data_IF_194727406259
#
_entry.id   IF_194727406259
#
_cell.length_a   1.000
_cell.length_b   1.000
_cell.length_c   1.000
_cell.angle_alpha   90.00
_cell.angle_beta   90.00
_cell.angle_gamma   90.00
#
_symmetry.space_group_name_H-M   'P 1'
#
loop_
_entity.id
_entity.type
_entity.pdbx_description
1 polymer ?
#
# COMPACT_ATOMS: atom_id res chain seq x y z
N UNK A 1 -9.01 7.86 22.90
CA UNK A 1 -8.80 6.07 22.72
C UNK A 1 -10.68 5.90 21.63
N UNK A 2 -11.46 6.45 22.89
CA UNK A 2 -13.01 6.35 22.16
C UNK A 2 -13.37 6.52 20.42
N UNK A 3 -12.45 7.12 19.80
CA UNK A 3 -12.80 7.57 18.63
C UNK A 3 -12.11 6.14 17.61
N UNK A 4 -10.83 5.62 18.02
CA UNK A 4 -10.39 4.46 17.37
C UNK A 4 -11.32 3.50 17.53
N UNK A 5 -11.56 3.23 18.92
CA UNK A 5 -12.43 2.09 18.93
C UNK A 5 -14.33 2.29 17.53
N UNK A 6 -14.49 3.54 17.46
CA UNK A 6 -15.51 3.51 16.93
C UNK A 6 -15.14 4.00 15.50
N UNK A 7 -13.92 4.12 15.10
CA UNK A 7 -13.51 3.70 13.85
C UNK A 7 -13.38 2.51 13.33
N UNK A 8 -13.14 1.34 14.32
CA UNK A 8 -13.63 0.10 14.29
C UNK A 8 -14.23 -0.36 14.30
N UNK A 9 -15.41 0.01 14.68
CA UNK A 9 -16.37 -0.43 14.75
C UNK A 9 -17.36 0.05 13.40
N UNK A 10 -16.78 1.16 12.63
CA UNK A 10 -17.18 1.78 11.59
C UNK A 10 -17.06 0.17 10.77
N UNK A 11 -15.39 0.11 10.87
CA UNK A 11 -14.63 -0.80 9.84
C UNK A 11 -15.63 -1.99 9.69
N UNK A 12 -15.62 -2.86 10.78
CA UNK A 12 -16.99 -3.90 11.03
C UNK A 12 -18.16 -3.94 10.58
N UNK A 13 -18.39 -2.69 10.89
CA UNK A 13 -19.71 -3.04 9.96
C UNK A 13 -20.11 -2.70 8.54
N UNK A 14 -18.95 -1.95 8.27
CA UNK A 14 -18.84 -1.82 6.62
C UNK A 14 -18.21 -3.42 5.91
N UNK A 15 -17.23 -3.92 6.65
CA UNK A 15 -16.93 -5.36 6.08
C UNK A 15 -18.07 -6.35 6.01
N UNK A 16 -18.81 -6.65 7.37
CA UNK A 16 -20.01 -7.49 7.65
C UNK A 16 -21.13 -6.93 6.74
N UNK A 17 -21.45 -5.75 5.95
CA UNK A 17 -22.25 -5.58 5.08
C UNK A 17 -22.79 -6.47 4.04
N UNK A 18 -21.39 -6.96 3.38
CA UNK A 18 -20.85 -7.52 2.47
C UNK A 18 -21.40 -8.93 2.21
N UNK A 19 -22.46 -9.23 1.42
CA UNK A 19 -22.98 -9.99 1.53
C UNK A 19 -22.03 -11.22 0.42
N UNK A 20 -21.96 -10.76 -0.91
CA UNK A 20 -21.05 -11.62 -2.03
C UNK A 20 -19.92 -11.27 -2.24
N UNK A 21 -19.18 -10.48 -1.94
CA UNK A 21 -18.13 -10.06 -2.24
C UNK A 21 -17.62 -8.32 -1.86
N UNK A 22 -16.26 -8.25 -1.33
CA UNK A 22 -15.93 -7.29 -0.60
C UNK A 22 -14.54 -6.64 -1.24
N UNK A 23 -14.23 -5.30 -1.91
CA UNK A 23 -12.99 -4.91 -2.47
C UNK A 23 -12.72 -4.05 -1.86
N UNK A 24 -11.28 -4.13 -0.85
CA UNK A 24 -10.82 -2.95 -0.13
C UNK A 24 -9.73 -2.29 -1.17
N UNK A 25 -10.15 -0.75 -1.52
CA UNK A 25 -9.31 -0.17 -1.97
C UNK A 25 -8.69 1.29 -0.92
N UNK A 26 -7.76 1.85 -1.20
CA UNK A 26 -6.60 2.50 -0.42
C UNK A 26 -5.91 3.16 -1.80
N UNK A 27 -6.32 4.83 -2.11
CA UNK A 27 -5.15 5.47 -2.91
C UNK A 27 -3.90 5.64 -2.11
N UNK A 28 -2.91 5.51 -2.69
CA UNK A 28 -1.32 5.81 -2.58
C UNK A 28 -1.39 6.88 -2.22
N UNK A 29 -1.68 7.97 -3.61
CA UNK A 29 -1.37 9.68 -3.25
C UNK A 29 -2.01 10.24 -3.50
N UNK A 30 -2.35 11.26 -2.26
CA UNK A 30 -3.61 12.05 -2.35
C UNK A 30 -2.92 13.63 -2.59
N UNK A 31 -3.69 14.41 -2.96
CA UNK A 31 -2.87 15.94 -3.79
C UNK A 31 -3.78 16.58 -2.62
N UNK A 32 -2.99 16.77 -1.44
CA UNK A 32 -3.47 17.57 -0.40
C UNK A 32 -3.09 18.99 -0.65
N UNK A 33 -3.93 20.03 -0.57
CA UNK A 33 -3.53 21.81 -0.49
C UNK A 33 -2.15 21.68 -1.65
N UNK A 34 -2.01 21.05 -2.83
CA UNK A 34 -1.09 21.80 -4.16
C UNK A 34 0.14 20.54 -3.66
N UNK A 35 0.24 19.80 -2.70
CA UNK A 35 1.40 19.03 -2.70
C UNK A 35 0.57 17.09 -2.82
N UNK A 36 1.34 16.71 -3.63
CA UNK A 36 1.32 14.87 -3.09
C UNK A 36 1.86 14.41 -1.63
N UNK A 37 0.70 13.99 -1.01
CA UNK A 37 0.83 13.22 0.47
C UNK A 37 0.83 11.60 -0.13
N UNK A 38 2.09 11.26 0.59
CA UNK A 38 1.28 9.35 0.61
C UNK A 38 0.72 9.27 1.37
N UNK A 39 -0.53 8.50 1.11
CA UNK A 39 -1.29 7.79 2.34
C UNK A 39 -0.20 6.36 2.43
N UNK A 40 -0.91 6.14 4.06
CA UNK A 40 -0.45 4.47 4.42
C UNK A 40 -2.15 4.02 4.24
N UNK A 41 -1.99 2.47 4.21
CA UNK A 41 -2.66 1.72 4.41
C UNK A 41 -3.51 1.77 5.81
N UNK A 42 -4.48 1.05 5.97
CA UNK A 42 -5.38 1.28 6.92
C UNK A 42 -5.04 0.61 8.20
N UNK A 43 -4.69 0.85 9.41
CA UNK A 43 -4.35 -0.20 10.42
C UNK A 43 -5.00 -1.66 10.77
N UNK A 44 -6.37 -1.45 10.33
CA UNK A 44 -7.80 -2.57 10.44
C UNK A 44 -6.97 -3.39 9.61
N UNK A 45 -6.55 -3.52 8.32
CA UNK A 45 -6.13 -4.31 7.92
C UNK A 45 -5.05 -5.51 8.43
N UNK A 46 -4.58 -5.13 9.37
CA UNK A 46 -3.04 -5.99 10.15
C UNK A 46 -4.01 -6.67 11.19
N UNK A 47 -5.30 -6.21 11.25
CA UNK A 47 -5.93 -7.32 12.43
C UNK A 47 -6.81 -8.21 11.40
N UNK A 48 -6.78 -8.58 10.47
CA UNK A 48 -7.53 -9.41 9.53
C UNK A 48 -5.80 -10.50 9.05
N UNK A 49 -6.51 -11.61 9.20
CA UNK A 49 -5.66 -12.88 8.55
C UNK A 49 -5.54 -12.58 7.15
N UNK A 50 -4.11 -12.43 6.98
CA UNK A 50 -3.58 -12.80 5.22
C UNK A 50 -4.36 -13.62 4.57
N UNK A 51 -4.71 -14.64 5.19
CA UNK A 51 -5.36 -16.42 4.24
C UNK A 51 -6.56 -15.65 3.93
N UNK A 52 -7.10 -14.66 4.18
CA UNK A 52 -8.47 -14.64 4.41
C UNK A 52 -8.48 -13.44 2.83
N UNK A 53 -7.93 -12.50 2.12
CA UNK A 53 -8.07 -11.73 1.49
C UNK A 53 -6.97 -12.15 0.46
N UNK A 54 -7.26 -11.91 -0.80
CA UNK A 54 -6.34 -11.80 -2.06
C UNK A 54 -6.01 -10.13 -2.41
N UNK A 55 -4.71 -10.52 -2.51
CA UNK A 55 -3.90 -8.66 -2.89
C UNK A 55 -3.22 -8.81 -4.44
N UNK A 56 -4.86 -7.52 -4.76
CA UNK A 56 -4.57 -7.17 -6.10
C UNK A 56 -3.69 -5.95 -6.70
N UNK A 57 -2.47 -6.57 -6.52
CA UNK A 57 -2.03 -5.22 -7.09
C UNK A 57 -1.83 -4.83 -8.95
N UNK A 58 -3.04 -3.42 -8.72
CA UNK A 58 -2.93 -3.39 -10.64
C UNK A 58 -1.98 -3.04 -11.46
N UNK A 59 -0.68 -2.99 -10.35
CA UNK A 59 0.89 -2.77 -11.13
C UNK A 59 1.40 -3.62 -11.65
N UNK A 60 0.97 -5.18 -11.20
CA UNK A 60 1.59 -6.39 -11.49
C UNK A 60 1.52 -6.66 -13.01
N UNK A 61 0.41 -6.24 -13.63
CA UNK A 61 0.08 -6.50 -15.05
C UNK A 61 1.29 -6.24 -16.30
N UNK A 62 1.89 -5.26 -15.88
CA UNK A 62 2.73 -4.50 -16.73
C UNK A 62 4.05 -4.29 -17.19
N UNK A 63 4.64 -5.53 -16.15
CA UNK A 63 6.17 -5.98 -16.33
C UNK A 63 6.24 -7.46 -16.44
N UNK A 64 7.16 -8.24 -17.18
CA UNK A 64 7.43 -9.52 -17.00
C UNK A 64 8.50 -10.03 -15.62
N UNK A 65 7.56 -10.92 -15.02
CA UNK A 65 8.37 -12.00 -13.92
C UNK A 65 9.46 -10.97 -13.56
N UNK A 66 9.18 -11.10 -11.76
CA UNK A 66 10.12 -11.90 -10.85
C UNK A 66 9.09 -11.62 -9.54
N UNK A 67 8.46 -13.00 -9.57
CA UNK A 67 7.76 -13.52 -8.13
C UNK A 67 9.25 -13.16 -7.35
N UNK A 68 9.58 -12.22 -6.20
CA UNK A 68 10.53 -12.36 -4.82
C UNK A 68 9.91 -11.68 -3.99
N UNK A 69 9.56 -11.76 -2.88
CA UNK A 69 8.90 -11.68 -1.67
C UNK A 69 9.15 -9.93 -1.37
N UNK A 70 8.67 -8.95 -1.81
CA UNK A 70 8.85 -7.29 -1.56
C UNK A 70 7.30 -7.02 -1.38
N UNK A 71 7.27 -6.89 0.23
CA UNK A 71 6.07 -6.49 1.05
C UNK A 71 5.77 -5.43 0.00
N UNK A 72 4.54 -4.19 0.14
CA UNK A 72 4.02 -3.21 -0.18
C UNK A 72 4.75 -1.99 0.22
N UNK A 73 5.94 -2.11 0.74
CA UNK A 73 6.31 -0.69 1.19
C UNK A 73 7.69 -0.49 0.03
N UNK A 74 7.63 -0.79 -0.85
CA UNK A 74 9.24 -0.59 -1.96
C UNK A 74 9.10 0.37 -2.56
N UNK A 75 7.67 0.90 -3.47
CA UNK A 75 8.02 2.22 -3.88
C UNK A 75 8.04 3.24 -3.13
N UNK A 76 9.99 3.66 -3.15
CA UNK A 76 9.65 4.80 -2.18
C UNK A 76 11.59 5.05 -2.00
N UNK A 77 11.95 3.83 -1.81
CA UNK A 77 13.33 3.57 -1.09
C UNK A 77 14.13 2.89 -2.18
N UNK A 78 14.47 3.91 -3.03
CA UNK A 78 16.04 4.12 -4.05
C UNK A 78 16.41 5.52 -3.56
N UNK A 79 16.63 5.87 -2.34
CA UNK A 79 17.73 7.30 -3.01
C UNK A 79 18.83 6.63 -2.84
N UNK A 80 19.26 6.97 -4.40
CA UNK A 80 20.53 6.83 -4.83
C UNK A 80 21.16 7.45 -5.21
N UNK A 81 21.64 8.44 -3.94
CA UNK A 81 22.62 9.54 -4.65
C UNK A 81 24.17 8.95 -3.83
N UNK A 82 24.61 8.11 -4.81
CA UNK A 82 25.81 7.62 -4.39
C UNK A 82 26.34 7.14 -5.55
N UNK A 83 26.87 7.77 -6.52
CA UNK A 83 27.29 7.41 -7.81
C UNK A 83 28.87 7.85 -8.11
N UNK A 84 29.53 7.33 -7.59
CA UNK A 84 31.13 7.98 -7.30
C UNK A 84 31.50 8.47 -9.18
N UNK A 85 32.06 9.40 -9.36
CA UNK A 85 32.87 9.56 -10.30
C UNK A 85 33.86 8.67 -10.81
N UNK A 86 33.63 7.72 -11.91
CA UNK A 86 34.87 6.63 -12.08
C UNK A 86 34.35 7.12 -13.46
N UNK A 87 36.02 7.71 -14.25
CA UNK A 87 36.65 6.95 -15.48
C UNK A 87 36.35 7.73 -16.19
N UNK A 88 36.74 8.92 -16.74
CA UNK A 88 37.04 8.98 -18.16
C UNK A 88 38.39 9.70 -18.72
N UNK A 89 38.71 8.42 -19.97
CA UNK A 89 40.08 8.75 -20.24
C UNK A 89 40.53 10.38 -20.68
N UNK A 90 41.87 10.40 -20.67
CA UNK A 90 42.82 11.08 -21.33
C UNK A 90 44.22 10.32 -21.21
#
# INVERSE_FOLDING_TARGET
ESDMEEEKRLFYVATTRAEKSLHLVFPMLSNQKGSPVRLMQSRFLKDIDDSRYDLLNVHSSFGPGRASNRGWNQYGSKNTYGGGYLGRSY
#
